data_IF_056449903821
#
_entry.id   IF_056449903821
#
_cell.length_a   1.000
_cell.length_b   1.000
_cell.length_c   1.000
_cell.angle_alpha   90.00
_cell.angle_beta   90.00
_cell.angle_gamma   90.00
#
_symmetry.space_group_name_H-M   'P 1'
#
loop_
_entity.id
_entity.type
_entity.pdbx_description
1 polymer ?
#
# COMPACT_ATOMS: atom_id res chain seq x y z
N UNK A 1 -26.46 -21.37 9.40
CA UNK A 1 -26.29 -20.39 8.51
C UNK A 1 -25.16 -19.43 8.81
N UNK A 2 -24.43 -19.27 9.81
CA UNK A 2 -23.41 -18.13 10.53
C UNK A 2 -22.29 -19.22 9.92
N UNK A 3 -21.79 -20.22 10.13
CA UNK A 3 -20.79 -20.60 9.88
C UNK A 3 -20.44 -20.63 8.04
N UNK A 4 -21.72 -20.59 7.18
CA UNK A 4 -21.49 -20.52 5.66
C UNK A 4 -20.98 -19.07 5.47
N UNK A 5 -21.61 -18.15 6.50
CA UNK A 5 -21.60 -16.75 6.36
C UNK A 5 -19.93 -16.45 6.47
N UNK A 6 -19.72 -17.16 7.24
CA UNK A 6 -18.19 -17.01 8.13
C UNK A 6 -17.10 -16.97 7.13
N UNK A 7 -17.91 -18.40 6.33
CA UNK A 7 -16.72 -19.00 5.20
C UNK A 7 -16.29 -17.97 4.33
N UNK A 8 -17.52 -17.31 3.60
CA UNK A 8 -18.15 -16.20 2.28
C UNK A 8 -17.39 -15.07 2.65
N UNK A 9 -17.30 -14.64 4.13
CA UNK A 9 -16.53 -13.10 4.21
C UNK A 9 -15.20 -13.84 3.97
N UNK A 10 -14.17 -15.01 4.84
CA UNK A 10 -12.79 -15.13 5.13
C UNK A 10 -12.69 -15.12 3.45
N UNK A 11 -13.23 -15.94 2.09
CA UNK A 11 -12.81 -16.13 1.14
C UNK A 11 -12.79 -15.17 0.41
N UNK A 12 -14.16 -13.70 0.57
CA UNK A 12 -14.00 -12.90 0.05
C UNK A 12 -12.59 -11.83 0.29
N UNK A 13 -12.55 -12.49 1.97
CA UNK A 13 -11.07 -11.45 2.48
C UNK A 13 -9.71 -11.72 2.11
N UNK A 14 -9.44 -13.18 1.70
CA UNK A 14 -8.72 -13.23 0.93
C UNK A 14 -8.56 -13.22 -0.30
N UNK A 15 -9.35 -13.00 -0.67
CA UNK A 15 -9.78 -12.66 -2.81
C UNK A 15 -9.28 -11.09 -2.88
N UNK A 16 -9.79 -10.35 -1.73
CA UNK A 16 -9.75 -8.91 -1.27
C UNK A 16 -7.96 -8.59 -1.21
N UNK A 17 -8.06 -9.15 -0.39
CA UNK A 17 -6.14 -9.07 0.52
C UNK A 17 -5.45 -9.10 -0.55
N UNK A 18 -5.30 -10.51 -1.57
CA UNK A 18 -4.12 -11.15 -2.72
C UNK A 18 -4.54 -9.85 -3.70
N UNK A 19 -5.78 -9.52 -4.46
CA UNK A 19 -5.38 -8.27 -4.77
C UNK A 19 -5.29 -6.76 -4.60
N UNK A 20 -5.50 -6.60 -3.77
CA UNK A 20 -4.91 -5.44 -3.19
C UNK A 20 -2.69 -5.77 -3.31
N UNK A 21 -2.38 -6.64 -2.31
CA UNK A 21 -1.26 -7.00 -2.74
C UNK A 21 -0.36 -7.08 -3.59
N UNK A 22 -1.04 -7.39 -4.82
CA UNK A 22 -0.85 -7.58 -6.09
C UNK A 22 -0.51 -5.94 -6.56
N UNK A 23 -2.35 -5.24 -6.62
CA UNK A 23 -2.16 -3.91 -6.86
C UNK A 23 -1.07 -2.79 -6.61
N UNK A 24 -0.89 -2.85 -5.00
CA UNK A 24 0.22 -1.95 -4.58
C UNK A 24 1.51 -2.31 -4.75
N UNK A 25 1.58 -3.52 -4.87
CA UNK A 25 3.14 -4.55 -5.98
C UNK A 25 3.38 -3.52 -7.31
N UNK A 26 2.55 -3.63 -7.87
CA UNK A 26 2.18 -3.53 -9.63
C UNK A 26 2.22 -1.81 -9.45
N UNK A 27 1.73 -1.01 -8.57
CA UNK A 27 1.50 0.67 -8.69
C UNK A 27 2.59 1.28 -7.73
N UNK A 28 3.49 0.39 -6.99
CA UNK A 28 4.84 0.84 -6.65
C UNK A 28 5.89 0.85 -7.47
N UNK A 29 6.11 -0.37 -7.86
CA UNK A 29 6.97 -1.04 -9.01
C UNK A 29 6.77 0.13 -10.24
N UNK A 30 5.44 0.54 -10.69
CA UNK A 30 4.77 1.50 -11.94
C UNK A 30 5.61 2.54 -11.71
N UNK A 31 5.53 3.15 -10.55
CA UNK A 31 6.22 5.03 -10.35
C UNK A 31 7.33 4.74 -10.05
N UNK A 32 8.58 3.48 -10.20
CA UNK A 32 9.79 3.41 -9.47
C UNK A 32 10.12 3.47 -8.59
N UNK A 33 9.05 2.88 -7.35
CA UNK A 33 9.96 2.92 -5.92
C UNK A 33 10.40 1.97 -5.53
N UNK A 34 11.53 1.79 -5.18
CA UNK A 34 12.55 0.83 -5.02
C UNK A 34 11.76 -0.18 -3.99
N UNK A 35 11.30 0.69 -2.48
CA UNK A 35 10.62 -0.09 -1.36
C UNK A 35 9.25 -0.54 -1.95
N UNK A 36 9.01 -1.16 -3.31
CA UNK A 36 7.74 -1.74 -3.16
C UNK A 36 7.50 -3.06 -2.90
N UNK A 37 8.15 -4.21 -2.19
CA UNK A 37 8.29 -5.31 -1.12
C UNK A 37 7.71 -4.64 -0.10
N UNK A 38 8.65 -3.79 0.61
CA UNK A 38 7.77 -2.84 1.86
C UNK A 38 6.59 -2.21 1.80
N UNK A 39 6.37 -1.69 0.71
CA UNK A 39 4.77 -1.88 0.74
C UNK A 39 3.77 -2.30 0.56
N UNK A 40 3.92 -3.48 -0.48
CA UNK A 40 3.16 -4.96 -0.39
C UNK A 40 3.05 -5.90 1.29
N UNK A 41 4.26 -5.67 1.83
CA UNK A 41 4.33 -6.34 3.33
C UNK A 41 3.81 -5.44 4.02
N UNK A 42 3.53 -3.98 4.21
CA UNK A 42 3.00 -3.35 4.87
C UNK A 42 1.62 -3.39 4.61
N UNK A 43 1.06 -3.27 3.29
CA UNK A 43 -0.46 -3.72 3.24
C UNK A 43 -1.13 -5.07 3.64
N UNK A 44 -0.33 -5.98 3.09
CA UNK A 44 -0.90 -7.48 3.68
C UNK A 44 -0.97 -7.17 4.75
N UNK A 45 0.78 -7.06 5.53
CA UNK A 45 -0.15 -7.02 7.30
C UNK A 45 -0.87 -6.02 7.94
N UNK A 46 -1.47 -4.66 7.09
CA UNK A 46 -2.38 -4.18 8.01
C UNK A 46 -3.38 -4.69 7.56
N UNK A 47 -3.81 -5.35 6.27
CA UNK A 47 -5.01 -6.70 6.33
C UNK A 47 -5.42 -7.33 7.03
N UNK A 48 -4.23 -8.14 7.36
CA UNK A 48 -4.24 -9.27 8.46
C UNK A 48 -4.23 -8.95 9.70
N UNK A 49 -3.75 -7.56 10.44
CA UNK A 49 -3.90 -7.06 11.74
C UNK A 49 -5.04 -6.15 11.67
N UNK A 50 -5.57 -5.83 10.80
CA UNK A 50 -6.36 -4.71 11.17
C UNK A 50 -8.11 -5.29 9.66
N UNK A 51 -8.41 -6.14 9.30
CA UNK A 51 -9.26 -6.56 8.40
C UNK A 51 -9.59 -5.38 7.88
N UNK A 52 -9.85 -3.96 8.52
CA UNK A 52 -10.52 -3.03 7.53
C UNK A 52 -9.74 -1.62 8.08
N UNK A 53 -8.86 -1.57 8.87
CA UNK A 53 -8.44 0.00 9.82
C UNK A 53 -6.79 -0.18 8.76
N UNK A 54 -6.31 -1.63 8.32
CA UNK A 54 -4.76 -1.22 8.14
C UNK A 54 -5.20 -1.47 6.33
N UNK A 55 -5.49 -1.53 5.47
CA UNK A 55 -5.55 -1.45 4.19
C UNK A 55 -5.66 0.55 4.20
N UNK A 56 -6.71 1.01 4.67
CA UNK A 56 -6.68 2.62 4.74
C UNK A 56 -6.14 3.34 5.50
N UNK A 57 -4.81 2.88 6.55
CA UNK A 57 -3.94 3.67 6.97
C UNK A 57 -2.27 3.35 6.15
N UNK A 58 -2.74 2.45 5.23
CA UNK A 58 -1.68 2.64 4.31
C UNK A 58 -1.74 3.34 3.10
N UNK A 59 -2.75 3.58 2.55
CA UNK A 59 -3.60 4.42 1.62
C UNK A 59 -3.23 5.54 1.87
N UNK A 60 -3.34 5.80 3.17
CA UNK A 60 -3.58 7.23 3.50
C UNK A 60 -1.65 7.90 3.87
N UNK A 61 -0.81 6.81 3.86
CA UNK A 61 0.42 6.75 4.70
C UNK A 61 0.97 7.13 3.14
N UNK A 62 0.59 6.32 2.10
CA UNK A 62 1.15 5.98 0.70
C UNK A 62 0.64 6.98 0.34
N UNK A 63 -0.17 8.09 0.49
CA UNK A 63 -0.63 9.37 0.01
C UNK A 63 -0.02 10.38 0.42
N UNK A 64 0.75 10.54 1.56
CA UNK A 64 1.55 11.66 2.15
C UNK A 64 2.73 11.58 2.09
N UNK A 65 3.34 10.40 1.89
CA UNK A 65 4.96 9.85 1.05
C UNK A 65 4.72 10.63 0.00
N UNK A 66 4.38 11.45 -0.42
CA UNK A 66 4.29 12.35 -2.09
C UNK A 66 5.82 12.73 -1.59
N UNK A 67 6.76 13.09 -2.62
CA UNK A 67 7.97 13.75 -2.47
C UNK A 67 7.63 15.20 -2.49
N UNK A 68 7.61 15.86 -1.68
CA UNK A 68 7.56 17.52 -1.81
C UNK A 68 8.47 17.04 -3.36
N UNK A 69 8.38 17.65 -4.37
CA UNK A 69 9.20 17.28 -5.27
C UNK A 69 10.08 19.27 -4.82
N UNK A 70 11.63 18.90 -4.51
CA UNK A 70 12.31 19.51 -4.50
C UNK A 70 12.61 20.04 -6.17
N UNK A 71 12.48 21.17 -5.87
CA UNK A 71 12.44 21.53 -7.15
C UNK A 71 14.23 21.43 -7.54
N UNK A 72 14.33 21.13 -9.36
CA UNK A 72 15.33 21.05 -9.83
C UNK A 72 16.43 22.20 -9.23
N UNK A 73 17.88 21.99 -8.81
CA UNK A 73 18.96 22.65 -8.74
C UNK A 73 18.51 24.41 -8.82
N UNK A 74 19.01 24.61 -8.00
CA UNK A 74 19.81 25.80 -8.46
C UNK A 74 21.23 25.67 -6.92
N UNK A 75 22.40 25.24 -7.94
CA UNK A 75 23.87 25.84 -7.42
C UNK A 75 23.82 27.16 -7.47
N UNK A 76 24.15 27.85 -6.51
CA UNK A 76 24.38 29.11 -6.01
C UNK A 76 25.57 28.59 -5.67
N UNK A 77 27.12 28.87 -5.95
CA UNK A 77 28.14 29.12 -5.80
C UNK A 77 28.67 30.15 -6.39
N UNK A 78 28.40 31.17 -5.84
CA UNK A 78 29.41 32.78 -6.10
C UNK A 78 30.56 33.02 -5.44
N UNK A 79 31.72 33.09 -6.50
CA UNK A 79 32.85 33.95 -6.02
C UNK A 79 33.34 33.96 -5.13
#
# INVERSE_FOLDING_TARGET
>A
MVQLDVQILLAVGVVVGMAGVTWVYQDARSRGIESADIWAMAFFAGFVLVPVIGGVAVLVFYRRKRPRSDGPTQSQSPD
#
